data_IF_425833903898
#
_entry.id   IF_425833903898
#
_cell.length_a   1.000
_cell.length_b   1.000
_cell.length_c   1.000
_cell.angle_alpha   90.00
_cell.angle_beta   90.00
_cell.angle_gamma   90.00
#
_symmetry.space_group_name_H-M   'P 1'
#
loop_
_entity.id
_entity.type
_entity.pdbx_description
1 polymer ?
#
# COMPACT_ATOMS: atom_id res chain seq x y z
N UNK A 1 -5.64 15.40 3.94
CA UNK A 1 -5.98 13.96 4.97
C UNK A 1 -7.31 13.71 4.64
N UNK A 2 -7.30 12.29 4.72
CA UNK A 2 -9.19 11.67 4.54
C UNK A 2 -9.82 12.78 5.91
N UNK A 3 -11.25 12.99 5.21
CA UNK A 3 -11.55 13.74 6.15
C UNK A 3 -12.53 13.04 7.32
N UNK A 4 -12.73 11.64 7.17
CA UNK A 4 -13.46 10.40 7.64
C UNK A 4 -12.27 10.52 9.40
N UNK A 5 -11.00 11.29 9.08
CA UNK A 5 -9.98 11.11 10.47
C UNK A 5 -10.08 12.30 11.32
N UNK A 6 -10.19 11.90 12.78
CA UNK A 6 -9.65 12.99 13.72
C UNK A 6 -8.14 13.20 13.75
N UNK A 7 -7.73 13.83 13.96
CA UNK A 7 -6.12 13.94 13.41
C UNK A 7 -5.43 15.24 14.81
N UNK A 8 -4.48 14.50 15.05
CA UNK A 8 -3.76 15.44 16.18
C UNK A 8 -2.39 15.15 16.22
N UNK A 9 -1.71 15.75 16.67
CA UNK A 9 -0.32 16.24 16.40
C UNK A 9 0.45 16.11 17.75
N UNK A 10 1.39 15.31 18.02
CA UNK A 10 1.91 15.11 19.27
C UNK A 10 2.80 16.05 19.65
N UNK A 11 3.45 16.92 18.61
CA UNK A 11 4.99 18.19 19.01
C UNK A 11 3.91 19.03 18.67
N UNK A 12 3.07 19.63 18.40
CA UNK A 12 2.64 20.77 17.62
C UNK A 12 0.91 20.84 17.71
N UNK A 13 0.27 22.10 17.59
CA UNK A 13 -1.15 22.36 17.27
C UNK A 13 -1.73 22.38 15.75
N UNK A 14 -2.67 21.58 15.37
CA UNK A 14 -3.33 21.44 14.20
C UNK A 14 -4.17 22.65 14.09
N UNK A 15 -4.27 23.02 12.97
CA UNK A 15 -5.70 23.83 12.46
C UNK A 15 -6.14 23.56 11.39
N UNK A 16 -7.37 23.66 11.18
CA UNK A 16 -8.04 23.38 9.81
C UNK A 16 -8.11 24.24 8.96
N UNK A 17 -7.59 24.49 7.73
CA UNK A 17 -7.29 25.30 6.82
C UNK A 17 -8.49 25.45 5.97
N UNK A 18 -8.86 24.73 5.35
CA UNK A 18 -9.97 24.00 4.68
C UNK A 18 -10.28 22.40 4.16
N UNK A 19 -11.71 22.49 3.98
CA UNK A 19 -12.60 20.82 3.13
C UNK A 19 -12.61 21.08 1.95
N UNK A 20 -11.82 20.10 1.13
CA UNK A 20 -12.32 19.75 -0.66
C UNK A 20 -14.02 19.76 -0.53
N UNK A 21 -14.02 20.64 -1.98
CA UNK A 21 -15.37 20.57 -2.40
C UNK A 21 -16.60 19.27 -2.41
N UNK A 22 -15.48 18.08 -2.49
CA UNK A 22 -16.48 17.06 -2.72
C UNK A 22 -16.39 16.43 -1.02
N UNK A 23 -15.86 16.94 -0.44
CA UNK A 23 -16.06 16.59 1.44
C UNK A 23 -15.26 15.79 1.95
N UNK A 24 -14.71 15.04 1.07
CA UNK A 24 -13.35 13.98 1.29
C UNK A 24 -12.32 14.16 1.99
N UNK A 25 -11.44 15.17 1.61
CA UNK A 25 -10.14 15.60 2.16
C UNK A 25 -10.24 17.09 2.96
N UNK A 26 -9.54 16.90 4.16
CA UNK A 26 -9.22 18.05 5.35
C UNK A 26 -7.55 18.62 5.10
N UNK A 27 -7.46 19.71 4.87
CA UNK A 27 -6.40 20.30 4.81
C UNK A 27 -6.17 20.91 6.08
N UNK A 28 -5.09 20.63 6.79
CA UNK A 28 -4.55 20.80 8.36
C UNK A 28 -3.49 22.10 8.12
N UNK A 29 -3.14 23.36 8.77
CA UNK A 29 -1.99 23.77 9.13
C UNK A 29 -1.21 23.28 10.48
N UNK A 30 0.36 22.73 10.31
CA UNK A 30 0.71 22.58 11.86
C UNK A 30 1.55 23.70 12.59
N UNK A 31 1.19 23.46 13.61
CA UNK A 31 2.44 25.08 14.34
C UNK A 31 3.08 24.29 15.05
N UNK A 32 4.40 23.65 14.90
CA UNK A 32 5.08 22.76 16.02
C UNK A 32 5.57 23.54 17.14
N UNK A 33 5.69 23.05 18.22
CA UNK A 33 5.80 23.86 19.75
C UNK A 33 7.67 23.81 19.63
N UNK A 34 7.95 23.41 19.12
CA UNK A 34 9.56 23.52 18.93
C UNK A 34 10.20 22.76 17.72
N UNK A 35 11.36 23.94 16.80
CA UNK A 35 11.43 23.31 16.04
C UNK A 35 12.24 22.61 16.04
N UNK A 36 11.53 20.73 15.06
CA UNK A 36 12.22 19.62 14.78
C UNK A 36 12.14 19.37 12.94
N UNK A 37 12.49 18.50 12.80
CA UNK A 37 12.71 17.45 11.73
C UNK A 37 12.02 16.59 11.35
N UNK A 38 11.06 16.31 12.05
CA UNK A 38 10.05 14.77 13.09
C UNK A 38 8.17 15.42 13.33
N UNK A 39 8.13 15.33 12.39
CA UNK A 39 6.42 15.53 12.17
C UNK A 39 5.60 14.06 13.18
N UNK A 40 5.14 14.64 14.61
CA UNK A 40 4.32 13.16 14.57
C UNK A 40 2.42 13.48 14.79
N UNK A 41 2.12 12.66 13.99
CA UNK A 41 0.55 12.38 13.74
C UNK A 41 -0.32 11.24 14.22
N UNK A 42 -0.98 11.58 14.99
CA UNK A 42 -2.08 10.51 15.50
C UNK A 42 -3.75 10.77 14.86
N UNK A 43 -3.86 9.78 14.12
CA UNK A 43 -5.09 9.79 13.96
C UNK A 43 -6.24 8.49 13.58
N UNK A 44 -7.14 8.45 13.77
CA UNK A 44 -8.50 7.69 14.03
C UNK A 44 -9.70 7.81 12.95
N UNK A 45 -10.67 6.72 12.70
CA UNK A 45 -11.71 6.64 12.51
C UNK A 45 -11.69 6.03 11.43
N UNK A 46 -13.17 6.23 10.49
CA UNK A 46 -13.87 5.91 9.14
C UNK A 46 -13.73 6.40 8.27
N UNK A 47 -12.71 6.22 7.34
CA UNK A 47 -12.40 6.78 6.04
C UNK A 47 -13.55 7.16 5.04
N UNK A 48 -13.58 8.24 4.34
CA UNK A 48 -14.91 8.23 3.35
C UNK A 48 -14.18 8.39 2.21
N UNK A 49 -14.71 7.43 1.21
CA UNK A 49 -14.42 7.53 0.23
C UNK A 49 -15.08 7.55 -1.01
N UNK A 50 -14.39 8.32 -2.22
CA UNK A 50 -15.48 8.42 -3.45
C UNK A 50 -16.57 7.32 -4.11
N UNK A 51 -17.69 7.51 -4.42
CA UNK A 51 -18.36 6.46 -4.70
C UNK A 51 -18.21 6.13 -6.49
N UNK A 52 -17.17 6.92 -6.89
CA UNK A 52 -16.63 7.66 -8.30
C UNK A 52 -15.74 5.74 -8.25
N UNK A 53 -15.45 4.93 -9.37
CA UNK A 53 -15.07 4.33 -9.23
C UNK A 53 -14.29 4.07 -10.96
N UNK A 54 -13.43 3.72 -10.77
CA UNK A 54 -12.34 3.56 -11.81
C UNK A 54 -12.29 2.31 -13.13
N UNK A 55 -11.54 2.45 -14.09
CA UNK A 55 -11.52 0.90 -15.01
C UNK A 55 -11.52 -0.30 -14.23
N UNK A 56 -12.47 -1.06 -14.58
CA UNK A 56 -13.10 -2.03 -14.09
C UNK A 56 -13.61 -2.18 -12.78
N UNK A 57 -14.39 -0.91 -12.43
CA UNK A 57 -14.96 -0.68 -11.47
C UNK A 57 -14.57 -0.86 -9.80
N UNK A 58 -12.84 -0.21 -10.10
CA UNK A 58 -12.19 -0.21 -9.21
C UNK A 58 -12.53 1.06 -8.01
N UNK A 59 -12.33 1.05 -7.03
CA UNK A 59 -13.09 2.10 -5.87
C UNK A 59 -11.99 2.93 -5.91
N UNK A 60 -12.07 4.15 -5.44
CA UNK A 60 -10.62 5.16 -4.97
C UNK A 60 -10.34 4.69 -3.70
N UNK A 61 -10.36 4.16 -3.05
CA UNK A 61 -10.71 3.22 -1.74
C UNK A 61 -11.30 2.75 -1.21
N UNK A 62 -10.68 1.44 -0.70
CA UNK A 62 -12.48 1.02 0.54
C UNK A 62 -11.28 -0.23 1.56
N UNK A 63 -11.88 0.24 2.93
CA UNK A 63 -12.28 -0.47 4.08
C UNK A 63 -13.52 -1.54 4.33
N UNK A 64 -13.41 -2.41 4.48
CA UNK A 64 -14.88 -3.63 4.23
C UNK A 64 -14.16 -4.79 4.76
N UNK A 65 -15.25 -5.71 5.23
CA UNK A 65 -14.78 -7.07 4.89
C UNK A 65 -14.84 -8.10 3.97
N UNK A 66 -14.59 -7.67 3.12
CA UNK A 66 -14.14 -8.70 1.92
C UNK A 66 -12.33 -7.89 1.23
N UNK A 67 -12.42 -6.61 1.83
CA UNK A 67 -10.97 -6.48 1.60
C UNK A 67 -10.75 -4.89 1.86
N UNK A 68 -8.84 -4.40 1.65
CA UNK A 68 -8.65 -3.19 2.38
C UNK A 68 -8.20 -2.72 0.59
N UNK A 69 -8.14 -1.65 0.00
CA UNK A 69 -7.63 -0.85 -1.09
C UNK A 69 -7.58 0.69 -0.73
N UNK A 70 -6.26 0.69 -0.62
CA UNK A 70 -5.64 2.04 -0.18
C UNK A 70 -4.17 2.83 -0.96
N UNK A 71 -4.72 4.12 -1.38
CA UNK A 71 -3.34 4.32 -2.05
C UNK A 71 -3.81 5.95 -1.93
N UNK A 72 -3.17 6.90 -2.66
CA UNK A 72 -2.63 8.46 -2.51
C UNK A 72 -4.13 8.70 -2.60
N UNK A 73 -5.06 8.63 -3.58
CA UNK A 73 -6.63 9.12 -4.00
C UNK A 73 -7.49 9.13 -2.74
N UNK A 74 -7.38 7.88 -1.60
CA UNK A 74 -7.91 7.87 -0.56
C UNK A 74 -7.38 8.26 0.29
N UNK A 75 -6.50 9.52 0.38
CA UNK A 75 -5.44 10.29 1.37
C UNK A 75 -5.86 9.96 2.83
N UNK A 76 -5.72 8.07 3.34
CA UNK A 76 -5.40 7.79 4.54
C UNK A 76 -4.03 7.44 5.00
N UNK A 77 -3.46 8.51 4.67
CA UNK A 77 -2.14 8.99 5.05
C UNK A 77 -1.90 10.53 4.46
N UNK A 78 -1.32 11.61 5.56
CA UNK A 78 -0.94 12.69 5.29
C UNK A 78 -0.25 13.02 3.73
N UNK A 79 -0.98 13.95 3.01
CA UNK A 79 -0.35 13.97 1.43
C UNK A 79 0.47 15.80 1.81
N UNK A 80 1.42 15.36 1.58
CA UNK A 80 2.23 16.65 1.83
C UNK A 80 2.60 17.00 -0.03
N UNK A 81 2.46 16.43 -1.15
CA UNK A 81 3.07 16.73 -2.43
C UNK A 81 4.15 16.98 -2.59
N UNK A 82 5.01 15.64 -2.35
CA UNK A 82 5.98 15.59 -2.07
C UNK A 82 6.20 13.60 -2.08
N UNK A 83 7.22 13.22 -3.21
CA UNK A 83 7.16 11.86 -3.25
C UNK A 83 8.35 11.51 -1.74
N UNK A 84 7.93 10.35 -1.49
CA UNK A 84 8.45 9.43 -0.40
C UNK A 84 9.87 8.89 -0.71
N UNK A 85 11.51 9.02 0.01
CA UNK A 85 12.18 8.51 -0.15
C UNK A 85 12.22 7.01 0.72
N UNK A 86 11.43 6.36 1.26
CA UNK A 86 11.67 5.98 2.02
C UNK A 86 9.96 4.95 2.68
N UNK A 87 9.94 4.04 3.30
CA UNK A 87 8.54 3.77 4.05
C UNK A 87 9.40 2.75 5.23
N UNK A 88 8.55 2.92 6.21
CA UNK A 88 8.29 1.87 6.98
C UNK A 88 6.72 1.78 8.02
N UNK A 89 5.72 0.93 7.13
CA UNK A 89 4.97 0.59 7.40
C UNK A 89 4.67 -0.67 8.26
N UNK A 90 4.00 -0.47 9.86
CA UNK A 90 3.35 -1.82 10.57
C UNK A 90 2.19 -1.58 10.48
N UNK A 91 1.44 -3.17 10.43
CA UNK A 91 -0.09 -2.91 10.03
C UNK A 91 -0.67 -4.20 10.77
N UNK A 92 -1.52 -4.03 11.66
CA UNK A 92 -2.04 -5.06 12.32
C UNK A 92 -3.60 -5.53 11.70
N UNK A 93 -3.97 -6.20 11.52
CA UNK A 93 -4.93 -6.58 10.71
C UNK A 93 -5.85 -8.09 11.49
N UNK A 94 -7.44 -8.24 11.29
CA UNK A 94 -8.03 -9.36 12.13
C UNK A 94 -7.00 -10.62 11.57
N UNK A 95 -7.26 -11.97 12.38
CA UNK A 95 -6.69 -13.13 12.12
C UNK A 95 -6.93 -13.65 10.50
N UNK A 96 -6.20 -14.27 9.92
CA UNK A 96 -6.32 -14.87 8.51
C UNK A 96 -6.14 -14.14 7.49
N UNK A 97 -6.15 -12.99 8.04
CA UNK A 97 -5.95 -11.24 7.00
C UNK A 97 -4.78 -11.38 6.69
N UNK A 98 -3.95 -10.97 5.55
CA UNK A 98 -2.59 -10.59 5.41
C UNK A 98 -2.72 -9.24 4.77
N UNK A 99 -1.96 -8.66 4.72
CA UNK A 99 -1.16 -7.52 4.26
C UNK A 99 -0.43 -7.40 2.85
N UNK A 100 -0.52 -6.71 1.46
CA UNK A 100 0.60 -6.45 0.73
C UNK A 100 0.68 -4.81 0.67
N UNK A 101 1.94 -4.59 0.27
CA UNK A 101 2.55 -2.93 -0.13
C UNK A 101 3.75 -3.41 -0.55
N UNK A 102 4.34 -1.88 -0.99
CA UNK A 102 5.32 -1.99 -1.18
C UNK A 102 6.92 -2.35 -0.28
N UNK A 103 7.58 -2.82 -1.03
CA UNK A 103 9.21 -2.93 -0.54
C UNK A 103 9.19 -4.74 0.11
N UNK A 104 9.58 -4.94 1.08
CA UNK A 104 10.38 -6.05 1.90
C UNK A 104 9.31 -6.64 3.28
N UNK A 105 8.59 -7.45 3.24
CA UNK A 105 7.60 -7.77 3.93
C UNK A 105 8.38 -8.85 5.20
N UNK A 106 8.11 -7.95 6.73
CA UNK A 106 8.54 -8.79 7.69
C UNK A 106 7.34 -9.21 8.69
N UNK A 107 7.36 -10.11 9.06
CA UNK A 107 6.04 -10.71 9.80
C UNK A 107 6.69 -11.04 11.23
N UNK A 108 6.55 -10.24 12.86
CA UNK A 108 6.84 -11.20 13.71
C UNK A 108 6.00 -10.75 14.97
N UNK A 109 5.62 -11.65 15.90
CA UNK A 109 4.58 -11.81 16.80
C UNK A 109 2.70 -11.80 16.19
N UNK A 110 2.71 -11.81 14.65
CA UNK A 110 1.39 -11.65 14.40
C UNK A 110 1.31 -10.24 14.07
N UNK A 111 2.18 -9.58 13.68
CA UNK A 111 2.22 -7.97 12.76
C UNK A 111 3.25 -8.10 12.12
N UNK A 112 2.46 -7.87 10.88
CA UNK A 112 3.01 -7.81 9.34
C UNK A 112 3.54 -6.46 9.11
N UNK A 113 4.75 -5.89 8.37
CA UNK A 113 5.59 -4.69 8.32
C UNK A 113 6.15 -4.93 7.13
N UNK A 114 6.29 -3.24 6.08
CA UNK A 114 6.09 -3.16 5.22
C UNK A 114 7.72 -2.30 5.16
N UNK A 115 8.93 -2.52 4.60
CA UNK A 115 9.79 -1.67 4.21
C UNK A 115 10.54 -1.33 2.88
N UNK A 116 10.53 0.09 2.45
CA UNK A 116 11.59 0.00 1.55
C UNK A 116 12.58 1.42 1.28
N UNK A 117 13.80 1.72 0.70
CA UNK A 117 14.42 2.77 1.02
C UNK A 117 14.13 3.42 -0.70
N UNK A 118 13.63 2.53 -1.44
CA UNK A 118 13.55 3.34 -3.10
C UNK A 118 12.67 4.27 -2.62
N UNK A 119 12.45 5.79 -4.13
CA UNK A 119 11.24 6.38 -3.80
C UNK A 119 10.20 5.84 -4.46
N UNK A 120 9.17 6.64 -4.34
CA UNK A 120 7.71 6.39 -4.77
C UNK A 120 7.02 7.19 -4.20
N UNK A 121 5.84 7.32 -5.26
CA UNK A 121 5.21 8.53 -5.50
C UNK A 121 4.03 8.35 -4.17
N UNK A 122 3.46 7.16 -4.39
CA UNK A 122 2.61 6.89 -3.65
C UNK A 122 2.50 5.77 -2.40
N UNK A 123 1.55 5.43 -1.20
CA UNK A 123 1.48 4.23 -0.36
C UNK A 123 0.16 3.59 -0.67
N UNK A 124 0.39 2.62 -1.07
CA UNK A 124 -0.63 1.05 -1.61
C UNK A 124 -0.73 0.41 -0.05
N UNK A 125 -1.81 -0.13 0.33
CA UNK A 125 -2.06 -1.01 1.69
C UNK A 125 -2.93 -1.77 1.29
N UNK A 126 -3.02 -3.03 0.64
CA UNK A 126 -4.05 -3.92 -0.18
C UNK A 126 -4.04 -5.15 1.29
N UNK A 127 -4.86 -5.23 1.59
CA UNK A 127 -5.48 -6.21 2.69
C UNK A 127 -7.10 -7.23 2.21
N UNK A 128 -6.66 -8.72 2.62
CA UNK A 128 -7.76 -9.78 2.55
C UNK A 128 -7.07 -10.28 2.79
N UNK A 129 -8.51 -11.74 2.68
CA UNK A 129 -7.94 -13.28 3.29
C UNK A 129 -7.38 -13.79 2.46
N UNK A 130 -6.23 -13.42 1.85
CA UNK A 130 -4.88 -14.52 1.07
C UNK A 130 -4.51 -15.20 1.63
N UNK A 131 -4.36 -16.77 0.30
CA UNK A 131 -3.43 -17.49 0.41
C UNK A 131 -2.09 -16.81 -0.42
N UNK A 132 -0.87 -17.17 0.34
CA UNK A 132 0.66 -16.67 0.21
C UNK A 132 1.11 -17.85 -0.38
N UNK A 133 1.49 -17.90 -2.03
CA UNK A 133 2.21 -18.77 -2.39
C UNK A 133 3.71 -17.58 -2.80
N UNK A 134 5.12 -18.29 -2.19
CA UNK A 134 6.55 -17.26 -2.21
C UNK A 134 7.24 -18.07 -2.15
N UNK A 135 8.81 -17.83 -3.33
CA UNK A 135 9.97 -18.07 -3.13
C UNK A 135 10.78 -17.29 -3.63
N UNK A 136 12.61 -17.48 -3.13
CA UNK A 136 13.06 -16.65 -3.32
C UNK A 136 13.92 -16.42 -4.89
N UNK A 137 14.62 -15.64 -5.48
CA UNK A 137 14.77 -15.80 -6.96
C UNK A 137 16.03 -14.62 -6.53
N UNK A 138 17.27 -14.98 -7.10
CA UNK A 138 18.29 -14.32 -6.24
C UNK A 138 18.41 -13.56 -4.87
N UNK A 139 17.99 -12.32 -5.07
CA UNK A 139 17.99 -11.58 -3.57
C UNK A 139 16.24 -11.18 -4.20
N UNK A 140 15.30 -11.12 -4.82
CA UNK A 140 14.36 -10.98 -4.85
C UNK A 140 12.84 -11.96 -4.22
N UNK A 141 11.87 -11.19 -3.25
CA UNK A 141 11.21 -12.58 -3.04
C UNK A 141 9.62 -12.21 -4.13
N UNK A 142 9.65 -13.31 -4.73
CA UNK A 142 8.90 -13.35 -5.70
C UNK A 142 7.33 -14.01 -5.17
N UNK A 143 6.31 -13.34 -5.03
CA UNK A 143 4.95 -13.89 -4.13
C UNK A 143 3.99 -13.85 -5.18
N UNK A 144 2.63 -14.93 -4.94
CA UNK A 144 1.65 -14.78 -5.32
C UNK A 144 0.39 -14.89 -4.25
N UNK A 145 -0.28 -13.90 -4.38
CA UNK A 145 -1.36 -13.71 -3.60
C UNK A 145 -2.91 -14.28 -3.76
N UNK A 146 -3.68 -14.93 -3.55
CA UNK A 146 -4.81 -15.57 -4.07
C UNK A 146 -5.80 -15.52 -3.17
N UNK A 147 -7.19 -15.47 -3.72
CA UNK A 147 -8.54 -15.29 -3.17
C UNK A 147 -9.10 -17.38 -2.77
N UNK A 148 -8.55 -18.08 -3.32
CA UNK A 148 -8.59 -19.32 -3.45
C UNK A 148 -7.39 -20.34 -3.77
N UNK A 149 -7.09 -21.30 -3.47
CA UNK A 149 -5.92 -22.03 -3.03
C UNK A 149 -5.71 -22.84 -4.62
N UNK A 150 -4.55 -21.67 -5.53
CA UNK A 150 -4.66 -22.75 -6.88
C UNK A 150 -2.69 -22.95 -6.82
N UNK A 151 -2.33 -24.02 -6.19
CA UNK A 151 -0.48 -23.86 -6.42
C UNK A 151 -0.08 -23.99 -7.71
N UNK A 152 -1.06 -24.85 -8.45
CA UNK A 152 -0.54 -24.78 -10.09
C UNK A 152 -0.86 -23.50 -10.66
N UNK A 153 -1.44 -22.75 -10.39
CA UNK A 153 -2.04 -21.37 -11.10
C UNK A 153 -0.47 -20.14 -10.65
N UNK A 154 0.08 -20.38 -9.39
CA UNK A 154 0.84 -20.04 -8.24
C UNK A 154 2.01 -19.67 -8.73
N UNK A 155 2.48 -21.33 -9.11
CA UNK A 155 3.29 -21.61 -9.07
C UNK A 155 4.12 -21.35 -10.77
N UNK A 156 2.79 -21.18 -11.76
CA UNK A 156 2.87 -20.56 -13.14
C UNK A 156 3.44 -19.05 -12.70
N UNK A 157 2.41 -18.41 -12.23
CA UNK A 157 3.11 -17.18 -12.22
C UNK A 157 4.35 -16.82 -11.45
N UNK A 158 4.84 -17.77 -10.55
CA UNK A 158 6.29 -17.40 -9.90
C UNK A 158 7.71 -18.04 -10.97
N UNK A 159 7.00 -18.72 -11.59
CA UNK A 159 7.65 -18.77 -12.96
C UNK A 159 8.04 -17.66 -13.67
N UNK A 160 6.92 -17.41 -14.37
CA UNK A 160 6.92 -16.24 -15.56
C UNK A 160 7.64 -15.38 -14.86
N UNK A 161 7.21 -14.54 -13.73
CA UNK A 161 7.88 -13.31 -13.04
C UNK A 161 9.34 -13.80 -12.44
N UNK A 162 9.80 -14.55 -12.43
CA UNK A 162 11.61 -15.21 -12.83
C UNK A 162 12.32 -14.74 -13.81
N UNK A 163 11.76 -15.70 -14.58
CA UNK A 163 11.90 -15.30 -16.31
C UNK A 163 12.10 -14.06 -16.92
N UNK A 164 10.67 -13.57 -16.40
CA UNK A 164 10.71 -11.84 -17.14
C UNK A 164 11.68 -10.64 -16.17
N UNK A 165 11.53 -11.05 -15.07
CA UNK A 165 12.46 -10.32 -14.09
C UNK A 165 14.15 -10.51 -14.96
N UNK A 166 14.81 -12.05 -14.60
CA UNK A 166 16.04 -12.21 -15.52
C UNK A 166 15.58 -11.53 -17.25
N UNK A 167 15.39 -11.57 -17.66
CA UNK A 167 14.97 -11.17 -18.99
C UNK A 167 15.19 -9.76 -19.31
N UNK A 168 14.90 -9.01 -18.60
CA UNK A 168 14.43 -7.35 -18.43
C UNK A 168 15.92 -6.90 -17.64
N UNK A 169 16.20 -7.71 -16.56
CA UNK A 169 17.30 -7.20 -15.97
C UNK A 169 18.90 -7.28 -16.55
N UNK A 170 18.57 -7.88 -17.70
CA UNK A 170 20.11 -7.99 -18.80
C UNK A 170 19.93 -6.94 -19.85
N UNK A 171 18.41 -6.57 -19.93
CA UNK A 171 18.28 -5.67 -20.66
C UNK A 171 18.30 -4.09 -20.28
N UNK A 172 17.98 -3.74 -19.27
CA UNK A 172 17.83 -2.63 -18.31
C UNK A 172 18.33 -2.39 -17.57
N UNK A 173 19.29 -3.26 -16.84
CA UNK A 173 19.73 -2.94 -15.36
C UNK A 173 19.14 -4.02 -14.41
N UNK A 174 19.54 -4.01 -12.92
CA UNK A 174 19.10 -5.24 -12.17
C UNK A 174 17.40 -4.60 -11.50
N UNK A 175 16.48 -5.05 -11.09
CA UNK A 175 15.60 -5.21 -10.79
C UNK A 175 15.70 -4.43 -9.81
N UNK A 176 14.84 -2.78 -9.58
CA UNK A 176 15.46 -2.08 -8.50
C UNK A 176 15.03 -2.65 -6.83
N UNK A 177 13.76 -3.62 -6.95
CA UNK A 177 12.71 -3.49 -5.36
C UNK A 177 13.18 -5.33 -4.79
N UNK A 178 13.36 -5.10 -3.87
CA UNK A 178 13.60 -6.31 -3.01
C UNK A 178 12.48 -7.90 -2.93
N UNK A 179 11.34 -7.44 -3.94
CA UNK A 179 9.87 -8.04 -4.18
C UNK A 179 9.55 -7.61 -5.42
N UNK A 180 8.73 -8.89 -5.82
CA UNK A 180 7.43 -8.85 -6.89
C UNK A 180 6.52 -9.26 -6.57
N UNK A 181 6.11 -9.34 -6.87
CA UNK A 181 3.91 -9.91 -6.44
C UNK A 181 3.15 -9.70 -7.48
N UNK A 182 2.17 -10.73 -7.64
CA UNK A 182 1.14 -10.95 -8.45
C UNK A 182 -0.30 -11.05 -7.50
N UNK A 183 -1.16 -10.30 -6.72
CA UNK A 183 -1.94 -9.78 -5.85
C UNK A 183 -3.33 -10.10 -6.73
N UNK A 184 -3.91 -11.34 -6.35
CA UNK A 184 -5.34 -11.25 -6.69
C UNK A 184 -6.63 -10.58 -6.13
N UNK A 185 -7.43 -9.48 -7.17
CA UNK A 185 -8.23 -8.73 -6.12
C UNK A 185 -9.72 -9.05 -6.69
N UNK A 186 -10.62 -8.64 -6.23
CA UNK A 186 -12.16 -8.88 -6.76
C UNK A 186 -12.64 -8.04 -8.29
N UNK A 187 -11.76 -7.53 -8.70
CA UNK A 187 -12.04 -6.23 -9.52
C UNK A 187 -11.24 -6.21 -10.87
N UNK A 188 -11.94 -7.08 -11.94
CA UNK A 188 -11.17 -7.10 -13.35
C UNK A 188 -10.56 -6.49 -13.70
N UNK A 189 -8.85 -6.34 -13.21
CA UNK A 189 -7.99 -4.63 -13.61
C UNK A 189 -6.85 -5.51 -13.44
N UNK A 190 -6.45 -4.93 -14.07
CA UNK A 190 -4.60 -4.97 -14.15
C UNK A 190 -3.63 -3.46 -14.00
N UNK A 191 -3.64 -3.33 -12.53
CA UNK A 191 -3.02 -2.42 -12.41
C UNK A 191 -1.36 -2.47 -11.68
N UNK A 192 -0.62 -1.58 -12.42
CA UNK A 192 0.72 -1.87 -11.71
C UNK A 192 1.27 -1.27 -11.01
N UNK A 193 1.75 -1.36 -9.47
CA UNK A 193 2.15 -0.76 -8.82
C UNK A 193 3.66 -0.93 -8.92
N UNK A 194 4.57 0.03 -8.08
CA UNK A 194 6.15 -0.40 -7.68
C UNK A 194 6.02 -2.00 -6.65
N UNK A 195 7.00 -2.53 -7.43
CA UNK A 195 7.10 -4.07 -6.90
C UNK A 195 5.74 -4.87 -7.05
N UNK A 196 4.73 -4.81 -7.50
CA UNK A 196 3.55 -5.50 -7.54
C UNK A 196 2.49 -5.23 -8.49
N UNK A 197 1.92 -6.21 -8.70
CA UNK A 197 0.65 -5.98 -9.80
C UNK A 197 -0.80 -6.57 -8.96
N UNK A 198 -1.71 -5.77 -9.19
CA UNK A 198 -3.43 -6.55 -9.10
C UNK A 198 -4.11 -6.53 -10.01
N UNK A 199 -4.72 -8.00 -10.00
CA UNK A 199 -4.88 -8.78 -10.63
C UNK A 199 -6.43 -9.20 -10.68
#
# INVERSE_FOLDING_TARGET
MNAGYVVRAENGTLHTIATSEDGLRTAYRVTLQTATDVLKLHYRGKPRFSERTSLGGMPQGIVSGDGVYLDASSSWYPLFGIDFDALNMAVKLPDGWQSVSIGRRTEDAGRVSWSTDRPHDDLYLIAGRFIRHARQHGDIELSVWLLEDDPVLAERYLALMGDYIDHYSRLIGDYPYAKFAVVENHWQTGFGMPSFTLL
#
